data_IF_917623899033
#
_entry.id   IF_917623899033
#
_cell.length_a   1.000
_cell.length_b   1.000
_cell.length_c   1.000
_cell.angle_alpha   90.00
_cell.angle_beta   90.00
_cell.angle_gamma   90.00
#
_symmetry.space_group_name_H-M   'P 1'
#
loop_
_entity.id
_entity.type
_entity.pdbx_description
1 polymer ?
#
# COMPACT_ATOMS: atom_id res chain seq x y z
N UNK A 1 -16.99 10.78 -19.33
CA UNK A 1 -16.72 9.63 -19.29
C UNK A 1 -15.64 8.85 -17.87
N UNK A 2 -14.64 9.34 -18.02
CA UNK A 2 -13.97 9.28 -16.97
C UNK A 2 -14.59 9.01 -15.34
N UNK A 3 -15.50 10.28 -15.33
CA UNK A 3 -15.97 10.41 -13.70
C UNK A 3 -16.86 9.18 -13.87
N UNK A 4 -17.42 8.99 -14.40
CA UNK A 4 -18.61 7.35 -14.60
C UNK A 4 -17.73 6.24 -14.51
N UNK A 5 -16.78 6.17 -14.87
CA UNK A 5 -15.46 4.83 -14.58
C UNK A 5 -15.33 4.89 -13.30
N UNK A 6 -14.88 6.14 -13.16
CA UNK A 6 -14.00 6.29 -11.51
C UNK A 6 -15.69 6.36 -10.89
N UNK A 7 -16.79 6.90 -10.85
CA UNK A 7 -17.94 6.38 -9.65
C UNK A 7 -18.39 4.38 -9.85
N UNK A 8 -18.28 4.41 -11.02
CA UNK A 8 -18.36 2.45 -11.16
C UNK A 8 -17.42 2.15 -10.14
N UNK A 9 -16.11 2.77 -10.46
CA UNK A 9 -15.18 1.83 -9.55
C UNK A 9 -15.34 1.96 -7.79
N UNK A 10 -15.72 3.43 -7.53
CA UNK A 10 -16.22 3.84 -6.14
C UNK A 10 -17.48 3.10 -5.56
N UNK A 11 -18.18 2.95 -6.39
CA UNK A 11 -19.53 1.94 -5.89
C UNK A 11 -19.54 0.62 -5.44
N UNK A 12 -18.51 -0.28 -5.71
CA UNK A 12 -18.45 -1.59 -5.78
C UNK A 12 -18.92 -2.00 -4.59
N UNK A 13 -18.05 -1.04 -3.75
CA UNK A 13 -17.80 -1.60 -2.52
C UNK A 13 -18.65 -0.36 -1.30
N UNK A 14 -19.70 -0.93 -0.86
CA UNK A 14 -20.47 0.56 0.01
C UNK A 14 -19.31 0.90 0.98
N UNK A 15 -19.14 2.28 1.27
CA UNK A 15 -18.26 2.61 2.47
C UNK A 15 -18.71 2.67 3.59
N UNK A 16 -20.41 2.29 3.81
CA UNK A 16 -21.15 3.00 4.94
C UNK A 16 -22.35 1.33 4.95
N UNK A 17 -21.67 0.42 5.27
CA UNK A 17 -22.63 -0.96 5.80
C UNK A 17 -23.33 -0.77 6.45
N UNK A 18 -24.54 -0.62 6.42
CA UNK A 18 -26.00 -1.05 7.39
C UNK A 18 -25.98 -1.86 8.12
N UNK A 19 -24.90 -3.08 8.03
CA UNK A 19 -24.86 -3.98 8.49
C UNK A 19 -24.64 -4.10 9.95
N UNK A 20 -24.33 -4.85 11.38
CA UNK A 20 -24.43 -4.95 12.66
C UNK A 20 -22.87 -5.34 12.33
N UNK A 21 -21.73 -4.45 13.00
CA UNK A 21 -20.50 -4.67 13.71
C UNK A 21 -20.26 -5.35 14.84
N UNK A 22 -19.34 -6.61 13.76
CA UNK A 22 -19.14 -8.02 14.90
C UNK A 22 -17.60 -7.77 15.62
N UNK A 23 -17.64 -7.77 16.96
CA UNK A 23 -16.06 -8.09 17.24
C UNK A 23 -15.02 -8.27 16.04
N UNK A 24 -14.14 -7.32 15.90
CA UNK A 24 -12.65 -8.13 15.05
C UNK A 24 -12.24 -9.16 15.76
N UNK A 25 -11.96 -9.96 15.18
CA UNK A 25 -11.00 -11.33 15.36
C UNK A 25 -9.93 -10.44 15.80
N UNK A 26 -9.70 -11.48 16.98
CA UNK A 26 -8.04 -11.27 17.88
C UNK A 26 -7.51 -11.75 16.96
N UNK A 27 -5.92 -11.12 16.46
CA UNK A 27 -4.74 -11.55 15.72
C UNK A 27 -4.59 -10.63 14.79
N UNK A 28 -3.47 -9.81 14.22
CA UNK A 28 -3.07 -9.02 13.11
C UNK A 28 -3.32 -9.44 11.66
N UNK A 29 -3.51 -10.87 11.51
CA UNK A 29 -3.86 -11.43 10.21
C UNK A 29 -5.25 -11.76 9.67
N UNK A 30 -5.90 -12.50 11.34
CA UNK A 30 -7.66 -12.52 10.96
C UNK A 30 -8.24 -10.97 11.34
N UNK A 31 -7.93 -10.02 11.44
CA UNK A 31 -8.04 -8.61 11.80
C UNK A 31 -7.93 -8.18 10.27
N UNK A 32 -7.50 -7.85 9.79
CA UNK A 32 -6.84 -7.15 8.35
C UNK A 32 -7.65 -7.86 7.41
N UNK A 33 -7.72 -9.54 7.34
CA UNK A 33 -9.04 -9.84 6.69
C UNK A 33 -9.84 -9.75 6.63
N UNK A 34 -10.56 -9.68 8.05
CA UNK A 34 -11.92 -8.95 7.95
C UNK A 34 -12.47 -8.04 7.51
N UNK A 35 -11.56 -6.94 7.76
CA UNK A 35 -11.53 -5.34 6.95
C UNK A 35 -10.96 -5.69 5.47
N UNK A 36 -10.77 -6.17 4.89
CA UNK A 36 -10.11 -6.97 3.49
C UNK A 36 -10.78 -7.41 2.18
N UNK A 37 -12.07 -8.86 3.05
CA UNK A 37 -12.68 -9.47 2.69
C UNK A 37 -13.96 -8.65 1.51
N UNK A 38 -14.04 -7.38 1.95
CA UNK A 38 -15.11 -6.61 0.79
C UNK A 38 -14.40 -6.17 -0.12
N UNK A 39 -13.28 -5.64 -0.26
CA UNK A 39 -12.72 -5.71 -1.28
C UNK A 39 -11.43 -5.94 -1.83
N UNK A 40 -11.76 -7.68 -1.66
CA UNK A 40 -11.28 -9.13 -2.39
C UNK A 40 -11.08 -8.71 -4.29
N UNK A 41 -12.41 -8.15 -4.96
CA UNK A 41 -12.35 -8.36 -6.08
C UNK A 41 -11.42 -7.13 -6.65
N UNK A 42 -11.22 -6.14 -6.23
CA UNK A 42 -10.60 -4.69 -6.47
C UNK A 42 -9.02 -5.44 -6.11
N UNK A 43 -9.47 -5.57 -5.05
CA UNK A 43 -7.44 -5.65 -4.73
C UNK A 43 -6.94 -7.21 -5.71
N UNK A 44 -7.90 -8.21 -6.21
CA UNK A 44 -7.63 -9.18 -7.28
C UNK A 44 -7.19 -8.15 -8.77
N UNK A 45 -8.21 -7.57 -8.80
CA UNK A 45 -7.84 -6.62 -10.11
C UNK A 45 -6.77 -6.15 -10.18
N UNK A 46 -6.39 -5.80 -8.94
CA UNK A 46 -4.58 -4.57 -8.63
C UNK A 46 -3.95 -5.54 -9.00
N UNK A 47 -3.69 -6.80 -8.48
CA UNK A 47 -2.53 -7.77 -7.98
C UNK A 47 -2.19 -8.09 -9.54
N UNK A 48 -3.00 -8.59 -10.24
CA UNK A 48 -2.81 -8.65 -11.56
C UNK A 48 -2.85 -7.74 -12.71
N UNK A 49 -3.05 -6.46 -12.43
CA UNK A 49 -2.77 -5.64 -13.63
C UNK A 49 -1.10 -5.29 -13.06
N UNK A 50 -0.71 -5.15 -11.54
CA UNK A 50 0.37 -4.75 -11.12
C UNK A 50 1.42 -6.06 -11.99
N UNK A 51 1.23 -7.41 -11.37
CA UNK A 51 2.19 -8.56 -11.91
C UNK A 51 2.24 -8.30 -13.40
N UNK A 52 1.32 -7.90 -14.20
CA UNK A 52 1.39 -7.95 -16.04
C UNK A 52 2.02 -6.51 -16.42
N UNK A 53 1.72 -5.74 -15.85
CA UNK A 53 3.08 -4.49 -15.70
C UNK A 53 4.54 -4.94 -15.72
N UNK A 54 4.41 -5.19 -14.21
CA UNK A 54 5.98 -5.73 -13.67
C UNK A 54 6.83 -6.68 -15.06
N UNK A 55 5.73 -7.94 -15.23
CA UNK A 55 5.84 -8.78 -16.22
C UNK A 55 6.34 -8.09 -17.50
N UNK A 56 5.68 -6.92 -18.26
CA UNK A 56 5.72 -6.50 -18.94
C UNK A 56 6.93 -5.65 -19.34
N UNK A 57 7.52 -5.10 -18.14
CA UNK A 57 8.80 -4.31 -17.65
C UNK A 57 10.39 -4.92 -18.02
N UNK A 58 9.72 -6.10 -17.21
CA UNK A 58 11.08 -7.21 -16.88
C UNK A 58 11.26 -7.30 -18.67
N UNK A 59 10.12 -7.83 -19.37
CA UNK A 59 10.69 -8.11 -21.17
C UNK A 59 10.75 -6.93 -21.37
N UNK A 60 11.01 -6.21 -21.38
CA UNK A 60 11.44 -4.75 -22.04
C UNK A 60 12.82 -4.55 -21.79
N UNK A 61 13.85 -4.95 -20.78
CA UNK A 61 14.77 -4.93 -20.15
C UNK A 61 15.11 -6.43 -21.39
N UNK A 62 14.83 -7.03 -21.11
CA UNK A 62 15.18 -8.65 -22.35
C UNK A 62 15.82 -8.26 -23.43
N UNK A 63 13.73 -6.92 -24.07
CA UNK A 63 14.30 -6.56 -25.28
C UNK A 63 15.09 -5.92 -25.67
N UNK A 64 15.28 -4.45 -24.67
CA UNK A 64 16.78 -4.23 -24.68
C UNK A 64 17.72 -4.80 -25.23
N UNK A 65 18.56 -6.07 -24.48
CA UNK A 65 19.64 -6.28 -24.56
C UNK A 65 19.41 -7.42 -26.11
N UNK A 66 18.26 -8.00 -26.49
CA UNK A 66 18.18 -8.79 -27.90
C UNK A 66 18.65 -6.79 -28.86
N UNK A 67 17.95 -5.65 -29.05
CA UNK A 67 18.12 -4.72 -29.77
C UNK A 67 19.53 -4.44 -30.03
N UNK A 68 19.96 -4.41 -28.78
CA UNK A 68 21.41 -4.08 -28.74
C UNK A 68 22.30 -5.05 -29.69
N UNK A 69 22.06 -6.03 -29.61
CA UNK A 69 22.62 -7.69 -30.16
C UNK A 69 22.09 -7.40 -31.91
N UNK A 70 20.68 -6.85 -32.58
CA UNK A 70 20.19 -6.69 -33.31
C UNK A 70 21.05 -5.68 -33.94
N UNK A 71 21.34 -4.33 -33.18
CA UNK A 71 22.13 -3.42 -34.02
C UNK A 71 23.78 -3.73 -34.40
N UNK A 72 24.18 -4.52 -33.17
CA UNK A 72 25.49 -5.19 -33.35
C UNK A 72 26.13 -5.98 -34.76
N UNK A 73 25.11 -6.57 -35.16
CA UNK A 73 24.64 -7.99 -35.94
C UNK A 73 24.13 -7.57 -37.53
N UNK A 74 23.12 -6.88 -37.50
CA UNK A 74 22.60 -6.69 -38.14
C UNK A 74 23.25 -5.79 -39.59
N UNK A 75 22.97 -6.50 -41.31
CA UNK A 75 22.86 -5.88 -42.03
C UNK A 75 22.24 -4.47 -42.53
N UNK A 76 22.67 -3.66 -42.66
CA UNK A 76 22.50 -1.73 -42.70
C UNK A 76 21.13 -2.09 -43.89
N UNK A 77 20.98 -3.03 -45.19
CA UNK A 77 20.01 -2.64 -45.89
C UNK A 77 18.67 -3.58 -45.65
N UNK A 78 19.00 -4.35 -44.90
CA UNK A 78 17.55 -4.88 -44.96
C UNK A 78 16.60 -4.80 -43.56
N UNK A 79 17.23 -3.97 -42.86
CA UNK A 79 17.38 -3.99 -41.34
C UNK A 79 15.77 -3.46 -40.98
N UNK A 80 14.82 -2.69 -41.68
CA UNK A 80 13.92 -1.82 -42.17
C UNK A 80 12.56 -3.12 -42.25
N UNK A 81 12.86 -3.78 -43.19
CA UNK A 81 11.81 -4.21 -44.09
C UNK A 81 12.08 -5.32 -43.13
N UNK A 82 13.21 -5.99 -42.46
CA UNK A 82 12.79 -7.69 -41.67
C UNK A 82 12.12 -7.04 -40.19
N UNK A 83 12.77 -5.90 -39.59
CA UNK A 83 12.11 -5.92 -38.30
C UNK A 83 11.75 -4.30 -37.74
N UNK A 84 10.96 -3.67 -38.87
CA UNK A 84 10.29 -2.34 -38.30
C UNK A 84 8.93 -2.91 -37.85
N UNK A 85 8.37 -4.00 -38.73
CA UNK A 85 6.92 -4.16 -37.62
C UNK A 85 7.30 -4.60 -36.12
N UNK A 86 7.83 -5.25 -35.66
CA UNK A 86 8.05 -5.87 -34.70
C UNK A 86 8.94 -4.66 -33.75
N UNK A 87 9.59 -3.69 -34.16
CA UNK A 87 9.92 -2.79 -33.56
C UNK A 87 8.93 -1.65 -33.11
N UNK A 88 8.42 -1.30 -34.27
CA UNK A 88 6.91 -0.42 -34.20
C UNK A 88 5.84 -1.30 -33.17
N UNK A 89 5.68 -2.46 -33.28
CA UNK A 89 4.72 -3.07 -31.94
C UNK A 89 5.49 -3.04 -30.82
N UNK A 90 6.95 -3.26 -30.53
CA UNK A 90 7.20 -2.54 -29.28
C UNK A 90 7.10 -1.03 -28.85
N UNK A 91 7.13 -0.48 -29.82
CA UNK A 91 7.45 1.09 -29.59
C UNK A 91 5.83 1.17 -29.25
N UNK A 92 4.95 0.72 -29.54
CA UNK A 92 3.18 0.92 -29.72
C UNK A 92 3.29 0.37 -27.78
N UNK A 93 3.85 -0.58 -27.51
CA UNK A 93 3.40 -1.00 -26.40
C UNK A 93 3.85 -0.28 -25.10
N UNK A 94 5.26 0.61 -25.52
CA UNK A 94 5.79 0.89 -24.42
C UNK A 94 4.70 2.52 -24.27
N UNK A 95 4.49 3.32 -25.45
CA UNK A 95 4.02 4.56 -25.52
C UNK A 95 2.55 4.18 -25.18
N UNK A 96 1.92 3.26 -25.69
CA UNK A 96 0.56 3.07 -25.43
C UNK A 96 -0.23 2.08 -24.42
N UNK A 97 0.34 1.23 -24.62
CA UNK A 97 -0.32 0.00 -23.85
C UNK A 97 0.28 0.22 -22.31
N UNK A 98 1.57 0.62 -22.03
CA UNK A 98 2.29 0.54 -21.10
C UNK A 98 1.13 1.49 -19.77
N UNK A 99 1.22 2.82 -20.76
CA UNK A 99 1.08 3.85 -19.67
C UNK A 99 -0.84 3.59 -19.61
N UNK A 100 -1.32 2.94 -20.36
CA UNK A 100 -2.61 2.91 -20.27
C UNK A 100 -2.91 1.78 -19.41
N UNK A 101 -1.83 0.68 -19.64
CA UNK A 101 -2.13 -0.07 -17.98
C UNK A 101 -1.83 0.56 -16.76
N UNK A 102 -1.06 1.39 -16.71
CA UNK A 102 -0.44 2.22 -15.24
C UNK A 102 -1.76 3.05 -15.01
N UNK A 103 -1.64 3.55 -16.12
CA UNK A 103 -3.34 4.56 -15.76
C UNK A 103 -4.31 3.69 -15.18
N UNK A 104 -4.56 2.88 -15.67
CA UNK A 104 -6.09 1.92 -14.87
C UNK A 104 -6.17 1.16 -13.48
N UNK A 105 -4.32 0.71 -13.31
CA UNK A 105 -3.63 0.06 -12.40
C UNK A 105 -4.03 1.33 -11.09
N UNK A 106 -3.14 2.23 -11.64
CA UNK A 106 -3.29 3.62 -10.60
C UNK A 106 -4.50 3.78 -10.10
N UNK A 107 -5.53 4.19 -11.18
CA UNK A 107 -7.13 4.68 -11.15
C UNK A 107 -7.83 3.85 -10.34
N UNK A 108 -7.51 2.31 -10.18
CA UNK A 108 -7.83 1.14 -9.53
C UNK A 108 -7.37 1.86 -8.24
N UNK A 109 -5.89 1.43 -7.53
CA UNK A 109 -5.17 1.65 -6.32
C UNK A 109 -5.86 2.99 -6.14
N UNK A 110 -5.87 4.27 -6.63
CA UNK A 110 -5.98 5.42 -6.02
C UNK A 110 -7.28 5.83 -5.12
N UNK A 111 -8.09 5.44 -6.40
CA UNK A 111 -9.27 5.94 -6.52
C UNK A 111 -10.55 5.52 -5.82
N UNK A 112 -10.26 3.58 -6.69
CA UNK A 112 -11.22 2.62 -5.75
C UNK A 112 -11.09 2.14 -4.40
N UNK A 113 -9.53 1.61 -4.03
CA UNK A 113 -9.21 1.38 -2.41
C UNK A 113 -8.60 2.46 -1.70
N UNK A 114 -8.01 3.48 -2.08
CA UNK A 114 -7.05 4.50 -0.77
C UNK A 114 -8.22 4.96 -0.03
N UNK A 115 -8.92 5.41 -0.77
CA UNK A 115 -9.94 6.06 -0.36
C UNK A 115 -10.98 4.99 0.60
N UNK A 116 -11.83 4.25 -0.13
CA UNK A 116 -13.11 4.18 0.17
C UNK A 116 -12.28 2.59 1.43
N UNK A 117 -11.37 2.53 1.66
CA UNK A 117 -10.57 0.89 2.13
C UNK A 117 -10.66 1.68 3.81
N UNK A 118 -10.13 3.02 3.60
CA UNK A 118 -10.02 3.51 4.85
C UNK A 118 -10.87 3.89 5.59
N UNK A 119 -11.65 4.73 4.75
CA UNK A 119 -13.14 5.17 5.30
C UNK A 119 -14.15 4.39 5.80
N UNK A 120 -14.34 2.83 5.29
CA UNK A 120 -15.21 1.84 5.44
C UNK A 120 -14.89 1.30 6.52
N UNK A 121 -13.31 1.01 7.04
CA UNK A 121 -12.44 0.71 7.78
C UNK A 121 -13.38 1.77 9.30
N UNK A 122 -12.88 2.65 9.02
CA UNK A 122 -12.98 3.81 9.90
C UNK A 122 -14.44 3.55 10.91
N UNK A 123 -15.41 3.59 9.70
CA UNK A 123 -16.87 3.53 10.00
C UNK A 123 -17.22 1.95 10.21
N UNK A 124 -16.61 1.31 10.54
CA UNK A 124 -17.27 -0.11 11.14
C UNK A 124 -16.45 -0.17 12.50
N UNK A 125 -15.15 0.73 12.47
CA UNK A 125 -14.68 0.46 14.00
C UNK A 125 -15.48 1.73 14.57
N UNK A 126 -15.92 3.11 14.17
CA UNK A 126 -16.79 4.27 14.95
C UNK A 126 -17.86 3.27 15.77
N UNK A 127 -18.64 3.07 14.62
CA UNK A 127 -20.01 2.02 14.60
C UNK A 127 -19.71 0.81 15.75
N UNK A 128 -18.44 0.43 16.40
CA UNK A 128 -18.68 -0.51 17.36
C UNK A 128 -18.09 -0.08 18.30
N UNK A 129 -17.47 0.70 18.38
CA UNK A 129 -17.03 1.96 19.50
C UNK A 129 -18.50 2.09 20.37
N UNK A 130 -19.16 3.30 19.22
CA UNK A 130 -20.00 3.83 20.09
C UNK A 130 -21.45 2.99 20.44
N UNK A 131 -20.76 1.25 20.44
CA UNK A 131 -21.61 0.33 21.54
C UNK A 131 -21.35 -0.39 22.49
N UNK A 132 -19.72 0.30 23.08
CA UNK A 132 -19.22 -0.59 24.40
C UNK A 132 -20.14 0.57 25.46
N UNK A 133 -19.41 0.13 26.52
CA UNK A 133 -20.11 0.14 28.15
C UNK A 133 -20.31 1.22 28.34
N UNK A 134 -20.67 2.47 29.16
CA UNK A 134 -20.71 3.89 29.37
C UNK A 134 -19.14 3.68 30.55
N UNK A 135 -18.70 2.23 30.93
CA UNK A 135 -17.91 2.19 32.09
C UNK A 135 -16.28 2.32 30.89
N UNK A 136 -16.51 2.00 29.83
CA UNK A 136 -15.36 2.06 28.97
C UNK A 136 -15.39 3.39 28.77
N UNK A 137 -16.32 4.31 28.57
CA UNK A 137 -15.76 5.56 27.85
C UNK A 137 -15.46 6.24 29.66
N UNK A 138 -15.84 6.12 30.59
CA UNK A 138 -15.41 6.33 31.63
C UNK A 138 -13.95 6.45 31.98
N UNK A 139 -12.83 5.04 31.49
CA UNK A 139 -12.42 4.32 32.30
C UNK A 139 -11.28 4.77 31.08
N UNK A 140 -11.50 4.99 29.29
CA UNK A 140 -10.49 5.49 27.99
C UNK A 140 -10.71 6.84 27.79
N UNK A 141 -9.62 7.36 27.62
CA UNK A 141 -9.70 9.28 27.08
C UNK A 141 -10.07 8.92 25.85
N UNK A 142 -11.43 9.79 25.34
CA UNK A 142 -12.24 9.70 24.33
C UNK A 142 -10.44 9.83 22.99
N UNK A 143 -10.11 11.10 22.83
CA UNK A 143 -9.06 11.49 22.23
C UNK A 143 -7.95 9.70 22.26
N UNK A 144 -7.55 9.40 22.58
CA UNK A 144 -7.06 7.79 23.21
C UNK A 144 -7.73 7.08 21.82
N UNK A 145 -8.55 6.26 22.37
CA UNK A 145 -10.53 5.42 21.43
C UNK A 145 -10.11 6.43 19.77
N UNK A 146 -10.24 7.63 19.79
CA UNK A 146 -10.54 8.19 18.27
C UNK A 146 -8.92 8.48 17.61
N UNK A 147 -7.82 8.20 18.27
CA UNK A 147 -7.12 7.99 17.83
C UNK A 147 -6.71 6.37 17.35
N UNK A 148 -6.77 5.20 17.81
CA UNK A 148 -7.12 4.44 17.41
C UNK A 148 -7.58 4.00 16.48
N UNK A 149 -8.47 4.35 16.48
CA UNK A 149 -9.94 4.61 15.43
C UNK A 149 -8.96 5.12 13.58
N UNK A 150 -8.60 5.72 13.88
CA UNK A 150 -8.16 6.59 12.93
C UNK A 150 -6.86 6.27 12.22
N UNK A 151 -6.12 6.11 13.09
CA UNK A 151 -4.43 5.50 12.73
C UNK A 151 -4.82 3.72 12.16
N UNK A 152 -5.10 3.63 13.26
CA UNK A 152 -5.52 1.58 12.83
C UNK A 152 -6.16 1.52 11.50
N UNK A 153 -7.24 2.33 10.80
CA UNK A 153 -7.97 2.24 9.64
C UNK A 153 -6.88 2.76 8.28
N UNK A 154 -5.83 3.20 8.73
CA UNK A 154 -4.86 4.25 7.87
C UNK A 154 -3.81 2.63 7.77
N UNK A 155 -3.23 2.19 9.17
CA UNK A 155 -2.23 1.15 8.78
C UNK A 155 -2.94 -0.05 8.25
N UNK A 156 -3.93 -0.48 8.75
CA UNK A 156 -4.22 -2.04 7.99
C UNK A 156 -4.48 -1.43 6.20
N UNK A 157 -4.81 -0.41 5.65
CA UNK A 157 -4.85 0.33 4.68
C UNK A 157 -3.57 -0.02 4.25
N UNK A 158 -2.09 0.63 4.32
CA UNK A 158 -1.68 0.58 4.63
C UNK A 158 -0.79 -0.50 3.92
N UNK A 159 -0.99 -1.77 5.04
CA UNK A 159 -0.29 -3.00 5.46
C UNK A 159 -1.07 -3.75 3.91
N UNK A 160 -2.11 -3.56 3.63
CA UNK A 160 -3.04 -4.26 2.24
C UNK A 160 -2.53 -3.80 1.40
N UNK A 161 -2.51 -2.76 0.62
CA UNK A 161 -1.87 -2.42 -0.18
C UNK A 161 -0.66 -2.68 -0.31
N UNK A 162 0.55 -2.71 0.38
CA UNK A 162 1.84 -2.67 -0.01
C UNK A 162 1.90 -4.28 0.08
N UNK A 163 1.13 -5.47 0.90
CA UNK A 163 1.19 -6.76 0.59
C UNK A 163 0.44 -6.99 -1.06
N UNK A 164 -0.35 -5.93 -1.50
CA UNK A 164 -1.24 -6.70 -2.43
C UNK A 164 -0.32 -6.30 -4.12
N UNK A 165 0.08 -4.96 -3.38
CA UNK A 165 1.06 -4.29 -5.01
C UNK A 165 2.51 -4.13 -4.96
N UNK A 166 3.06 -3.40 -3.76
CA UNK A 166 4.81 -3.24 -3.69
C UNK A 166 5.38 -4.72 -3.69
N UNK A 167 5.13 -5.46 -2.70
CA UNK A 167 5.66 -6.69 -2.79
C UNK A 167 5.12 -7.77 -3.93
N UNK A 168 4.32 -8.09 -4.37
CA UNK A 168 3.64 -8.66 -5.74
C UNK A 168 5.16 -8.14 -6.88
N UNK A 169 4.59 -6.50 -7.45
CA UNK A 169 5.45 -5.83 -8.21
C UNK A 169 7.28 -6.12 -7.72
N UNK A 170 7.62 -5.64 -6.62
CA UNK A 170 8.89 -5.85 -5.99
C UNK A 170 9.25 -7.66 -6.53
N UNK A 171 8.77 -8.65 -6.49
CA UNK A 171 8.74 -9.90 -6.55
C UNK A 171 8.82 -10.29 -8.01
N UNK A 172 8.51 -9.75 -8.93
CA UNK A 172 8.25 -10.40 -9.92
C UNK A 172 9.37 -9.50 -10.86
N UNK A 173 9.99 -8.24 -10.50
CA UNK A 173 10.81 -7.51 -10.72
C UNK A 173 12.36 -8.76 -10.97
N UNK A 174 12.12 -8.82 -9.21
CA UNK A 174 13.55 -9.18 -8.45
C UNK A 174 13.74 -10.43 -8.90
N UNK A 175 12.82 -11.41 -9.54
CA UNK A 175 12.75 -12.82 -10.05
C UNK A 175 13.09 -12.59 -11.76
N UNK A 176 12.50 -11.28 -12.02
CA UNK A 176 12.82 -11.39 -13.97
C UNK A 176 13.94 -11.21 -14.16
N UNK A 177 14.71 -10.29 -13.22
CA UNK A 177 15.81 -9.64 -12.96
C UNK A 177 17.17 -10.62 -12.80
N UNK A 178 16.60 -11.85 -12.10
CA UNK A 178 17.57 -12.77 -11.21
C UNK A 178 17.58 -13.57 -12.61
N UNK A 179 16.35 -14.11 -13.16
CA UNK A 179 16.71 -14.89 -14.76
C UNK A 179 16.93 -14.57 -15.20
N UNK A 180 16.75 -12.88 -16.13
CA UNK A 180 17.49 -12.38 -17.24
C UNK A 180 19.20 -12.60 -16.52
N UNK A 181 19.57 -12.31 -16.03
CA UNK A 181 20.69 -12.40 -15.30
C UNK A 181 21.63 -13.55 -15.76
N UNK A 182 20.58 -14.60 -14.61
CA UNK A 182 21.24 -16.18 -14.97
C UNK A 182 21.30 -16.70 -16.36
N UNK A 183 20.49 -16.26 -17.43
CA UNK A 183 20.47 -16.62 -18.77
C UNK A 183 21.93 -16.05 -19.38
N UNK A 184 22.87 -15.25 -18.79
CA UNK A 184 23.88 -14.60 -19.08
C UNK A 184 24.95 -15.40 -18.55
N UNK A 185 25.34 -15.28 -17.26
CA UNK A 185 26.08 -16.36 -16.58
C UNK A 185 25.47 -16.69 -14.92
N UNK A 186 24.92 -17.81 -14.68
CA UNK A 186 25.03 -18.19 -13.40
C UNK A 186 26.12 -17.17 -12.09
N UNK A 187 27.19 -17.16 -12.74
CA UNK A 187 27.86 -16.58 -11.42
C UNK A 187 27.38 -14.96 -11.01
N UNK A 188 26.71 -13.85 -12.35
CA UNK A 188 26.39 -13.12 -12.06
C UNK A 188 25.12 -12.73 -11.05
N UNK A 189 24.28 -13.85 -11.05
CA UNK A 189 23.50 -14.10 -9.53
C UNK A 189 23.75 -13.54 -8.33
N UNK A 190 25.25 -14.73 -7.68
CA UNK A 190 25.50 -14.25 -6.72
C UNK A 190 25.37 -12.79 -5.82
N UNK A 191 26.09 -11.80 -6.42
CA UNK A 191 25.64 -10.40 -5.83
C UNK A 191 24.41 -10.46 -5.44
N UNK A 192 23.51 -10.37 -6.49
CA UNK A 192 22.18 -10.20 -5.99
C UNK A 192 21.44 -11.23 -5.06
N UNK A 193 21.90 -12.29 -5.30
CA UNK A 193 21.53 -13.07 -3.99
C UNK A 193 21.75 -12.66 -2.46
N UNK A 194 23.16 -12.42 -2.51
CA UNK A 194 24.20 -12.19 -1.15
C UNK A 194 23.38 -10.55 -1.12
N UNK A 195 22.93 -9.93 -1.61
CA UNK A 195 22.31 -8.47 -1.36
C UNK A 195 21.02 -8.83 -1.04
N UNK A 196 20.46 -9.97 -1.30
CA UNK A 196 18.82 -10.17 -0.82
C UNK A 196 19.11 -10.73 0.62
N UNK A 197 19.84 -11.57 0.63
CA UNK A 197 20.22 -12.17 1.94
C UNK A 197 20.69 -11.44 3.44
N UNK A 198 21.32 -10.49 2.89
CA UNK A 198 21.91 -9.17 3.54
C UNK A 198 20.61 -8.46 4.08
N UNK A 199 19.66 -7.92 3.12
CA UNK A 199 18.85 -7.17 3.13
C UNK A 199 17.21 -7.99 4.02
N UNK A 200 17.18 -8.77 3.79
CA UNK A 200 16.19 -9.99 4.58
C UNK A 200 16.74 -10.08 6.28
N UNK A 201 18.01 -10.24 6.20
CA UNK A 201 18.91 -10.47 7.78
C UNK A 201 18.69 -8.72 8.52
N UNK A 202 19.02 -7.55 7.74
CA UNK A 202 18.30 -6.69 8.15
C UNK A 202 17.34 -6.21 8.91
N UNK A 203 16.43 -6.87 7.67
CA UNK A 203 14.47 -6.47 7.81
C UNK A 203 14.55 -7.65 9.30
N UNK A 204 14.79 -9.10 9.53
CA UNK A 204 14.65 -9.61 10.93
C UNK A 204 15.23 -8.90 11.97
N UNK A 205 16.63 -8.41 11.71
CA UNK A 205 17.13 -7.52 13.03
C UNK A 205 16.32 -6.42 13.34
N UNK A 206 15.89 -5.52 12.20
CA UNK A 206 15.74 -3.53 12.49
C UNK A 206 13.99 -3.74 12.74
N UNK A 207 13.30 -4.51 12.05
CA UNK A 207 11.74 -4.68 11.80
C UNK A 207 11.02 -4.96 13.46
N UNK A 208 11.61 -5.73 14.01
CA UNK A 208 11.01 -5.87 15.10
C UNK A 208 11.41 -5.38 16.39
N UNK A 209 12.80 -4.65 15.86
CA UNK A 209 12.97 -3.29 17.23
C UNK A 209 12.28 -1.88 17.15
N UNK A 210 12.35 -1.91 15.62
CA UNK A 210 11.06 -0.70 15.54
C UNK A 210 9.64 -0.81 15.55
N UNK A 211 8.91 -2.11 15.54
CA UNK A 211 7.39 -2.10 16.01
C UNK A 211 7.15 -2.11 17.33
N UNK A 212 8.71 -2.54 18.41
CA UNK A 212 8.74 -2.03 19.67
C UNK A 212 8.53 -0.95 20.18
N UNK A 213 9.03 -0.27 19.24
CA UNK A 213 9.66 1.03 19.65
C UNK A 213 8.75 2.21 18.85
N UNK A 214 8.10 2.18 17.92
CA UNK A 214 7.13 2.62 17.21
C UNK A 214 5.41 2.15 17.98
N UNK A 215 5.33 1.42 18.68
CA UNK A 215 4.33 0.92 19.80
C UNK A 215 4.24 1.83 20.98
N UNK A 216 5.55 1.95 21.34
CA UNK A 216 6.05 2.74 22.82
C UNK A 216 5.51 4.49 22.30
N UNK A 217 6.17 4.93 21.18
CA UNK A 217 5.91 5.68 21.01
C UNK A 217 4.30 6.23 20.47
N UNK A 218 3.61 5.51 19.75
CA UNK A 218 2.87 5.97 19.78
C UNK A 218 1.41 5.63 21.05
N UNK A 219 2.19 4.64 21.88
CA UNK A 219 1.33 5.24 23.35
C UNK A 219 1.36 6.48 23.87
N UNK A 220 2.55 6.66 24.03
CA UNK A 220 2.98 8.31 24.63
C UNK A 220 2.95 9.38 24.02
N UNK A 221 2.84 9.28 22.79
CA UNK A 221 1.78 10.60 21.84
C UNK A 221 0.48 10.41 22.38
N UNK A 222 0.11 9.74 22.42
CA UNK A 222 -1.68 9.47 22.87
C UNK A 222 -2.40 9.67 24.27
N UNK A 223 -1.18 9.65 24.70
CA UNK A 223 -1.15 10.29 26.51
C UNK A 223 -1.16 11.78 26.31
N UNK A 224 0.04 12.05 25.62
CA UNK A 224 0.11 13.82 25.58
C UNK A 224 -0.91 14.58 24.75
N UNK A 225 -1.40 13.63 22.99
CA UNK A 225 -2.41 14.32 22.76
C UNK A 225 -3.87 14.72 23.80
N UNK A 226 -3.91 13.31 24.54
CA UNK A 226 -5.16 13.29 25.71
C UNK A 226 -5.27 14.39 26.40
N UNK A 227 -3.84 14.86 27.11
CA UNK A 227 -3.88 15.23 28.20
C UNK A 227 -4.09 17.49 27.41
N UNK A 228 -3.46 17.78 26.24
CA UNK A 228 -3.84 18.54 25.33
C UNK A 228 -5.22 19.10 25.39
N UNK A 229 -6.01 17.88 24.72
CA UNK A 229 -7.44 18.20 24.73
C UNK A 229 -8.18 18.68 25.56
N UNK A 230 -7.40 17.40 27.10
CA UNK A 230 -8.31 18.04 28.14
C UNK A 230 -7.97 19.74 28.57
N UNK A 231 -6.37 20.01 28.25
CA UNK A 231 -5.97 21.18 28.62
C UNK A 231 -6.85 22.18 27.99
N UNK A 232 -7.15 21.59 26.45
CA UNK A 232 -8.00 22.99 25.60
C UNK A 232 -9.39 23.02 25.92
N UNK A 233 -9.99 21.87 26.38
CA UNK A 233 -11.17 21.72 26.68
C UNK A 233 -11.65 22.25 27.98
N UNK A 234 -10.73 22.30 29.21
CA UNK A 234 -10.67 23.01 30.76
C UNK A 234 -10.07 24.25 30.57
N UNK A 235 -9.41 25.08 29.79
CA UNK A 235 -8.79 26.56 29.16
C UNK A 235 -9.68 27.47 29.88
N UNK A 236 -11.19 27.59 30.14
CA UNK A 236 -11.30 28.63 30.88
C UNK A 236 -10.73 28.63 33.43
N UNK A 237 -11.03 27.35 32.99
CA UNK A 237 -10.74 27.09 34.42
C UNK A 237 -9.69 26.57 34.32
N UNK A 238 -8.36 26.43 33.86
CA UNK A 238 -7.03 26.77 33.91
C UNK A 238 -6.40 28.50 34.10
N UNK A 239 -7.09 28.72 33.01
CA UNK A 239 -6.96 30.95 32.91
C UNK A 239 -7.22 31.22 34.28
N UNK A 240 -7.98 30.88 34.72
CA UNK A 240 -8.69 31.04 36.27
C UNK A 240 -8.01 30.73 37.14
N UNK A 241 -7.22 30.23 37.34
CA UNK A 241 -6.73 29.54 38.43
C UNK A 241 -5.12 28.63 38.62
N UNK A 242 -4.83 28.95 37.45
CA UNK A 242 -3.11 29.04 36.79
C UNK A 242 -2.78 29.99 36.80
N UNK A 243 -1.62 30.22 37.69
CA UNK A 243 -1.08 31.47 37.64
C UNK A 243 0.01 31.28 36.70
N UNK A 244 0.17 32.49 36.02
CA UNK A 244 1.01 32.83 34.91
C UNK A 244 2.22 32.25 34.11
N UNK A 245 2.92 31.62 35.31
CA UNK A 245 4.14 30.54 35.39
C UNK A 245 4.27 29.36 35.17
N UNK A 246 2.87 28.43 34.97
CA UNK A 246 3.05 27.35 34.87
C UNK A 246 2.24 26.88 33.48
N UNK A 247 1.38 27.70 32.10
CA UNK A 247 0.73 27.59 31.21
C UNK A 247 1.36 26.81 29.99
N UNK A 248 2.74 27.18 29.94
CA UNK A 248 3.40 26.56 29.06
C UNK A 248 4.27 24.94 29.40
#
# INVERSE_FOLDING_TARGET
MLDRFFHWFESRVDPFPPERPVQPPAGLLPFAWYFTRPFLGLLIASVLLSAVIAFIEVYLFAFLGNLVDLVTTADRANFWQTHGVWLALMGALVVIILPALNFVSESISHQGLRGNFAMRTRWAAHRYVLRQSMDFFHNDFAGRVATKVMQTALGVRDAVMKFTEVIVYVSVYFIGALVLVATSDLWLMAPMLIWLVGYGAACWYFVPRLGKLSAIQADMRSLVTGRVVDSYTNASTVKLFAHADRED
#
